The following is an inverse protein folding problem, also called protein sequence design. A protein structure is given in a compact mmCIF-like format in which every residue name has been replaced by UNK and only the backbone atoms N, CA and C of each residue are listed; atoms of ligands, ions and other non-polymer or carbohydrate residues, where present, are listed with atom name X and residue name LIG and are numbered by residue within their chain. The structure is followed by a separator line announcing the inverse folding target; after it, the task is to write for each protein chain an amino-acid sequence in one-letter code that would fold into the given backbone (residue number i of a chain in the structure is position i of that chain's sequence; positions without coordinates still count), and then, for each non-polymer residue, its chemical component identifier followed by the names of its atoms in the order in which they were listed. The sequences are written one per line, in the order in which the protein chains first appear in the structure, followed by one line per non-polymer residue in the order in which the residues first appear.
data_IF_631351681301
#
_entry.id   IF_631351681301
#
_cell.length_a   1.000
_cell.length_b   1.000
_cell.length_c   1.000
_cell.angle_alpha   90.00
_cell.angle_beta   90.00
_cell.angle_gamma   90.00
#
_symmetry.space_group_name_H-M   'P 1'
#
loop_
_entity.id
_entity.type
_entity.pdbx_description
1 polymer ?
#
# COMPACT_ATOMS: atom_id res chain seq x y z
N UNK A 1 15.24 9.09 -2.15
CA UNK A 1 15.05 7.94 -1.47
C UNK A 1 13.83 6.91 -1.88
N UNK A 2 13.89 5.63 -1.69
CA UNK A 2 12.79 4.55 -2.62
C UNK A 2 11.40 4.47 -1.63
N UNK A 3 10.34 4.47 -2.81
CA UNK A 3 8.85 4.60 -2.42
C UNK A 3 8.20 3.47 -2.59
N UNK A 4 7.66 2.93 -1.62
CA UNK A 4 6.23 1.37 -2.25
C UNK A 4 4.72 2.71 -2.43
N UNK A 5 4.16 1.88 -3.42
CA UNK A 5 2.60 2.53 -3.12
C UNK A 5 1.91 0.54 -2.93
N UNK A 6 0.81 0.43 -1.92
CA UNK A 6 0.87 -0.56 -2.22
C UNK A 6 -1.17 -0.69 -1.95
N UNK A 7 -1.67 -1.88 -1.93
CA UNK A 7 -2.98 -1.46 -1.29
C UNK A 7 -3.74 -2.65 -0.27
N UNK A 8 -4.60 -2.61 0.50
CA UNK A 8 -4.82 -3.54 1.22
C UNK A 8 -6.21 -2.97 1.85
N UNK A 9 -7.35 -3.97 2.63
CA UNK A 9 -8.04 -4.14 3.45
C UNK A 9 -7.56 -3.96 4.78
N UNK A 10 -6.72 -4.45 5.31
CA UNK A 10 -5.68 -4.08 6.92
C UNK A 10 -4.74 -3.52 6.78
N UNK A 11 -4.63 -1.85 6.80
CA UNK A 11 -3.36 -1.09 7.26
C UNK A 11 -2.92 -1.86 8.07
N UNK A 12 -3.32 -1.76 9.16
CA UNK A 12 -2.22 -2.65 10.61
C UNK A 12 -1.59 -3.17 10.63
N UNK A 13 -2.16 -4.70 10.10
CA UNK A 13 -1.41 -5.86 9.79
C UNK A 13 -0.16 -5.57 8.24
N UNK A 14 -0.84 -4.27 7.72
CA UNK A 14 0.31 -4.23 6.18
C UNK A 14 1.38 -3.27 6.85
N UNK A 15 1.40 -2.40 7.54
CA UNK A 15 1.97 -1.49 8.18
C UNK A 15 3.31 -2.48 9.18
N UNK A 16 2.32 -3.36 9.56
CA UNK A 16 3.39 -4.42 10.84
C UNK A 16 4.64 -5.15 9.71
N UNK A 17 3.82 -5.45 8.50
CA UNK A 17 4.09 -6.54 7.84
C UNK A 17 5.62 -5.96 7.27
N UNK A 18 5.69 -4.32 6.39
CA UNK A 18 6.06 -3.54 6.03
C UNK A 18 7.72 -3.08 6.92
N UNK A 19 6.99 -2.98 7.98
CA UNK A 19 8.22 -2.88 9.49
C UNK A 19 8.95 -4.21 9.78
N UNK A 20 8.67 -5.49 9.18
CA UNK A 20 9.56 -6.43 9.31
C UNK A 20 10.30 -6.41 8.29
N UNK A 21 9.99 -6.50 6.89
CA UNK A 21 10.62 -6.08 5.68
C UNK A 21 11.82 -5.28 5.65
N UNK A 22 11.38 -3.82 6.06
CA UNK A 22 12.40 -3.03 6.00
C UNK A 22 12.53 -2.46 7.35
N UNK A 23 14.11 -2.07 7.86
CA UNK A 23 14.88 -1.45 8.66
C UNK A 23 13.80 -0.12 8.97
N UNK A 24 13.94 0.76 8.25
CA UNK A 24 12.84 1.83 8.41
C UNK A 24 11.78 2.40 7.36
N UNK A 25 10.72 2.17 7.86
CA UNK A 25 9.49 3.31 6.75
C UNK A 25 9.14 4.37 7.22
N UNK A 26 8.73 5.36 6.82
CA UNK A 26 8.74 7.33 6.94
C UNK A 26 7.37 6.93 5.58
N UNK A 27 6.93 8.36 6.27
CA UNK A 27 5.72 9.08 5.32
C UNK A 27 4.92 8.07 4.99
N UNK A 28 4.15 7.50 5.88
CA UNK A 28 3.16 6.62 5.61
C UNK A 28 1.79 7.15 5.61
N UNK A 29 1.49 7.18 4.37
CA UNK A 29 0.26 7.92 3.73
C UNK A 29 -0.99 6.95 3.52
N UNK A 30 -1.81 7.52 3.69
CA UNK A 30 -2.78 6.67 3.14
C UNK A 30 -4.05 7.18 2.30
N UNK A 31 -4.75 6.55 1.29
CA UNK A 31 -5.70 7.08 0.90
C UNK A 31 -6.91 5.73 0.57
N UNK A 32 -8.76 6.13 0.50
CA UNK A 32 -9.38 6.04 0.40
C UNK A 32 -10.26 6.35 1.55
N UNK A 33 -11.21 5.43 2.30
CA UNK A 33 -11.58 4.12 1.21
C UNK A 33 -12.23 4.10 -0.15
N UNK A 34 -12.25 2.69 -0.47
CA UNK A 34 -12.59 2.37 -1.80
C UNK A 34 -13.62 1.14 -1.87
N UNK A 35 -14.72 1.04 -2.09
CA UNK A 35 -15.41 0.02 -2.34
C UNK A 35 -15.04 -1.31 -2.95
N UNK A 36 -14.28 -0.90 -4.13
CA UNK A 36 -13.75 -1.96 -4.47
C UNK A 36 -12.47 -2.14 -4.91
N UNK A 37 -11.60 -3.49 -5.07
CA UNK A 37 -10.09 -3.85 -5.60
C UNK A 37 -9.70 -3.05 -6.62
N UNK A 38 -10.70 -2.75 -7.74
CA UNK A 38 -10.57 -2.29 -9.09
C UNK A 38 -10.02 -0.97 -8.60
N UNK A 39 -11.08 0.30 -7.85
CA UNK A 39 -11.09 1.48 -7.87
C UNK A 39 -9.32 1.65 -6.86
N UNK A 40 -9.29 0.98 -5.63
CA UNK A 40 -7.97 0.81 -5.19
C UNK A 40 -7.08 0.71 -5.82
N UNK A 41 -6.98 -0.58 -7.14
CA UNK A 41 -6.49 -0.21 -7.78
C UNK A 41 -5.45 0.61 -8.62
N UNK A 42 -6.78 1.45 -9.76
CA UNK A 42 -6.43 2.28 -10.51
C UNK A 42 -5.90 3.29 -9.32
N UNK A 43 -5.92 3.45 -7.94
CA UNK A 43 -5.08 4.71 -7.19
C UNK A 43 -3.89 4.05 -6.82
N UNK A 44 -3.48 2.87 -6.62
CA UNK A 44 -2.05 2.17 -6.75
C UNK A 44 -1.72 2.86 -7.70
N UNK A 45 -2.19 2.27 -9.08
CA UNK A 45 -1.16 2.50 -10.47
C UNK A 45 -1.00 4.37 -10.08
N UNK A 46 -2.30 4.80 -10.37
CA UNK A 46 -2.00 6.42 -10.51
C UNK A 46 -0.90 7.04 -9.44
N UNK A 47 -0.96 6.62 -8.48
CA UNK A 47 -0.27 7.34 -7.41
C UNK A 47 1.56 6.70 -6.91
N UNK A 48 1.24 5.54 -7.91
CA UNK A 48 2.88 4.75 -8.39
C UNK A 48 3.42 5.61 -9.08
N UNK A 49 2.66 5.95 -10.56
CA UNK A 49 3.11 6.74 -11.42
C UNK A 49 3.30 8.52 -10.97
N UNK A 50 2.90 8.94 -10.36
CA UNK A 50 2.92 10.11 -10.22
C UNK A 50 3.88 10.51 -8.89
N UNK A 51 4.37 9.71 -8.47
CA UNK A 51 5.73 9.93 -7.23
C UNK A 51 6.58 8.79 -8.13
N UNK A 52 6.69 8.06 -8.46
CA UNK A 52 7.82 7.47 -9.24
C UNK A 52 7.89 5.69 -8.25
N UNK A 53 7.10 5.45 -7.28
CA UNK A 53 7.56 4.51 -6.57
C UNK A 53 6.87 3.29 -7.34
N UNK A 54 8.07 2.01 -6.66
CA UNK A 54 7.06 0.94 -6.59
C UNK A 54 6.36 0.71 -6.17
N UNK A 55 5.19 -0.09 -7.44
CA UNK A 55 3.86 -1.05 -6.86
C UNK A 55 4.37 -2.26 -7.11
N UNK A 56 3.65 -2.56 -5.99
CA UNK A 56 3.06 -4.05 -5.78
C UNK A 56 1.59 -4.18 -6.18
N UNK A 57 0.92 -5.23 -6.71
CA UNK A 57 -0.27 -5.70 -7.13
C UNK A 57 -0.62 -6.13 -5.29
N UNK A 58 -1.92 -5.05 -5.15
CA UNK A 58 -2.17 -5.63 -3.49
C UNK A 58 -2.20 -6.94 -3.41
N UNK A 59 -1.98 -7.11 -2.64
CA UNK A 59 -1.63 -8.74 -1.99
C UNK A 59 -2.91 -9.64 -1.68
N UNK A 60 -2.95 -11.11 -1.44
CA UNK A 60 -4.15 -11.75 -1.32
C UNK A 60 -4.46 -11.71 -0.39
N UNK A 61 -4.67 -10.23 0.14
CA UNK A 61 -6.00 -9.78 1.19
C UNK A 61 -7.19 -10.29 0.42
N UNK A 62 -8.17 -10.80 1.58
CA UNK A 62 -9.22 -11.39 0.93
C UNK A 62 -10.43 -10.20 0.53
N UNK A 63 -10.84 -10.91 -1.18
CA UNK A 63 -11.70 -9.63 -1.81
C UNK A 63 -12.30 -10.38 -0.84
N UNK A 64 -13.31 -10.15 0.28
CA UNK A 64 -14.46 -9.35 0.99
C UNK A 64 -15.35 -8.33 1.13
N UNK A 65 -16.71 -8.87 0.37
CA UNK A 65 -17.46 -7.81 -0.06
C UNK A 65 -17.78 -7.25 1.28
N UNK A 66 -17.33 -6.68 2.38
CA UNK A 66 -17.64 -5.86 4.00
C UNK A 66 -16.33 -5.13 4.12
N UNK A 67 -15.35 -5.57 3.43
CA UNK A 67 -13.84 -5.27 3.64
C UNK A 67 -13.56 -3.34 2.66
N UNK A 68 -13.66 -3.01 3.00
CA UNK A 68 -12.90 -0.94 2.86
C UNK A 68 -11.90 -1.65 2.21
N UNK A 69 -11.13 -0.69 1.10
CA UNK A 69 -9.80 -1.21 0.38
C UNK A 69 -9.22 -0.18 0.68
N UNK A 70 -8.11 -0.32 0.74
CA UNK A 70 -6.98 1.46 1.33
C UNK A 70 -5.83 1.08 0.44
N UNK A 71 -5.23 2.52 -0.21
CA UNK A 71 -4.28 2.55 -1.02
C UNK A 71 -3.27 3.09 0.11
N UNK A 72 -1.78 2.75 0.52
CA UNK A 72 -0.82 3.64 1.17
C UNK A 72 0.11 3.45 0.87
N UNK A 73 1.15 4.51 1.17
CA UNK A 73 1.92 4.95 0.50
C UNK A 73 3.30 4.48 1.42
N UNK A 74 4.62 4.83 1.41
CA UNK A 74 5.46 5.07 2.16
C UNK A 74 6.97 4.98 1.80
N UNK A 75 7.68 5.87 2.03
CA UNK A 75 9.31 5.50 1.89
C UNK A 75 9.83 4.79 2.77
N UNK A 76 10.81 4.02 2.14
CA UNK A 76 12.00 3.04 3.24
C UNK A 76 13.55 3.36 2.72
N UNK A 77 14.32 2.62 3.40
CA UNK A 77 15.79 2.88 3.47
C UNK A 77 16.39 1.40 2.32
N UNK A 78 16.36 0.04 3.35
CA UNK A 78 16.91 -0.85 2.55
C UNK A 78 16.61 -2.26 3.21
N UNK A 79 16.03 -2.99 2.63
CA UNK A 79 15.60 -4.34 2.89
C UNK A 79 16.29 -4.76 4.31
N UNK A 80 15.54 -5.69 5.22
CA UNK A 80 16.58 -6.37 6.05
C UNK A 80 17.21 -7.39 5.49
#
# INVERSE_FOLDING_TARGET
MPCRVGMTTDLDARKKYWETVYNKIWNWTVSGPYATREEAQKQETFLALLHKCESGPGGDDPDNPLDDWYVYRFQYDRKK
#
